data_IF_096203840601
#
_entry.id   IF_096203840601
#
_cell.length_a   1.000
_cell.length_b   1.000
_cell.length_c   1.000
_cell.angle_alpha   90.00
_cell.angle_beta   90.00
_cell.angle_gamma   90.00
#
_symmetry.space_group_name_H-M   'P 1'
#
loop_
_entity.id
_entity.type
_entity.pdbx_description
1 polymer ?
#
# COMPACT_ATOMS: atom_id res chain seq x y z
N UNK A 1 -7.53 8.21 -63.95
CA UNK A 1 -6.18 8.21 -63.35
C UNK A 1 -6.03 9.42 -62.53
N UNK A 2 -5.35 9.00 -61.15
CA UNK A 2 -5.22 9.67 -59.73
C UNK A 2 -4.72 10.84 -60.36
N UNK A 3 -4.54 12.16 -60.64
CA UNK A 3 -3.91 13.17 -60.78
C UNK A 3 -3.06 13.61 -60.20
N UNK A 4 -1.47 14.07 -60.62
CA UNK A 4 -0.30 14.03 -59.88
C UNK A 4 -0.36 15.00 -58.70
N UNK A 5 -1.64 15.97 -58.45
CA UNK A 5 -1.82 17.00 -57.69
C UNK A 5 -2.80 16.48 -56.54
N UNK A 6 -3.41 14.98 -56.78
CA UNK A 6 -4.63 15.10 -56.02
C UNK A 6 -3.41 13.87 -55.34
N UNK A 7 -2.97 13.13 -55.31
CA UNK A 7 -1.62 12.39 -54.89
C UNK A 7 -0.42 13.38 -53.85
N UNK A 8 0.02 14.15 -54.07
CA UNK A 8 0.43 15.29 -53.59
C UNK A 8 -0.81 16.01 -52.69
N UNK A 9 -1.82 16.21 -52.94
CA UNK A 9 -2.57 16.71 -51.82
C UNK A 9 -2.58 15.72 -50.73
N UNK A 10 -3.36 14.73 -51.03
CA UNK A 10 -3.60 13.33 -49.93
C UNK A 10 -2.14 13.33 -49.09
N UNK A 11 -0.64 13.46 -49.94
CA UNK A 11 0.50 13.02 -48.77
C UNK A 11 0.72 13.95 -47.90
N UNK A 12 -0.07 15.64 -48.26
CA UNK A 12 -0.01 16.33 -47.37
C UNK A 12 -1.16 16.51 -46.53
N UNK A 13 -1.73 15.77 -46.78
CA UNK A 13 -2.88 15.89 -45.95
C UNK A 13 -2.36 14.73 -44.72
N UNK A 14 -2.18 13.14 -45.61
CA UNK A 14 -1.55 12.25 -44.46
C UNK A 14 -0.72 12.59 -43.86
N UNK A 15 0.51 13.40 -43.74
CA UNK A 15 1.75 14.13 -43.41
C UNK A 15 0.93 14.81 -42.08
N UNK A 16 0.33 15.71 -42.11
CA UNK A 16 -0.94 16.64 -41.43
C UNK A 16 -1.37 15.31 -40.97
N UNK A 17 -2.20 14.43 -40.71
CA UNK A 17 -2.53 13.72 -40.18
C UNK A 17 -1.74 13.33 -39.16
N UNK A 18 -0.33 12.69 -39.84
CA UNK A 18 0.52 11.63 -38.74
C UNK A 18 1.47 12.67 -37.81
N UNK A 19 1.05 14.10 -38.38
CA UNK A 19 1.87 15.02 -37.08
C UNK A 19 0.53 15.84 -35.96
N UNK A 20 -0.30 15.54 -36.29
CA UNK A 20 -1.75 16.08 -35.58
C UNK A 20 -2.32 14.94 -34.81
N UNK A 21 -1.54 13.54 -35.64
CA UNK A 21 -1.90 12.33 -34.46
C UNK A 21 -0.84 12.63 -33.28
N UNK A 22 -1.43 12.66 -32.44
CA UNK A 22 -0.36 12.41 -31.14
C UNK A 22 0.26 11.16 -30.94
N UNK A 23 1.34 11.43 -30.65
CA UNK A 23 2.25 10.43 -30.57
C UNK A 23 2.23 9.58 -29.50
N UNK A 24 1.78 8.33 -30.44
CA UNK A 24 1.78 6.96 -29.19
C UNK A 24 2.77 7.10 -28.22
N UNK A 25 2.98 8.18 -27.76
CA UNK A 25 4.26 8.24 -26.14
C UNK A 25 3.38 7.11 -25.49
N UNK A 26 4.18 6.05 -25.65
CA UNK A 26 4.12 4.77 -24.07
C UNK A 26 4.08 5.66 -22.79
N UNK A 27 3.09 6.06 -21.94
CA UNK A 27 3.82 6.67 -21.06
C UNK A 27 4.70 6.23 -20.55
N UNK A 28 5.77 6.69 -19.66
CA UNK A 28 7.11 6.26 -19.45
C UNK A 28 6.91 5.68 -18.25
N UNK A 29 7.42 4.25 -18.04
CA UNK A 29 7.29 3.46 -16.98
C UNK A 29 8.06 4.09 -15.52
N UNK A 30 6.98 3.77 -14.51
CA UNK A 30 7.55 4.28 -13.41
C UNK A 30 8.49 3.40 -12.50
N UNK A 31 10.07 4.29 -12.94
CA UNK A 31 11.20 2.99 -12.15
C UNK A 31 11.53 3.25 -11.10
N UNK A 32 10.78 3.93 -10.03
CA UNK A 32 10.69 4.18 -8.82
C UNK A 32 10.81 2.74 -8.10
N UNK A 33 11.58 2.53 -7.04
CA UNK A 33 11.21 1.27 -6.10
C UNK A 33 10.18 1.57 -5.17
N UNK A 34 9.74 0.39 -4.50
CA UNK A 34 8.58 0.71 -3.50
C UNK A 34 9.25 1.86 -2.02
N UNK A 35 10.62 1.79 -1.91
CA UNK A 35 11.26 2.16 -0.96
C UNK A 35 11.49 3.73 -1.09
N UNK A 36 11.27 3.97 -2.69
CA UNK A 36 11.37 5.18 -2.96
C UNK A 36 10.44 5.98 -2.46
N UNK A 37 9.05 5.36 -2.71
CA UNK A 37 7.63 5.73 -2.87
C UNK A 37 7.86 5.90 -1.20
N UNK A 38 7.70 4.85 -0.37
CA UNK A 38 7.52 5.17 0.93
C UNK A 38 7.89 6.09 1.85
N UNK A 39 9.63 6.87 1.20
CA UNK A 39 10.50 7.58 1.42
C UNK A 39 9.66 8.82 1.10
N UNK A 40 9.05 9.22 -0.25
CA UNK A 40 8.03 10.15 -0.55
C UNK A 40 6.80 10.70 0.05
N UNK A 41 6.44 9.20 0.33
CA UNK A 41 5.20 9.69 1.43
C UNK A 41 5.44 9.89 2.54
N UNK A 42 6.48 9.35 3.18
CA UNK A 42 7.01 9.88 4.72
C UNK A 42 7.23 11.18 4.37
N UNK A 43 7.96 11.34 4.07
CA UNK A 43 8.35 13.00 3.63
C UNK A 43 6.98 14.51 3.60
N UNK A 44 6.46 13.83 3.00
CA UNK A 44 4.75 14.63 2.35
C UNK A 44 3.57 14.52 3.25
N UNK A 45 3.60 13.18 4.04
CA UNK A 45 2.51 12.90 4.53
C UNK A 45 2.61 12.15 5.65
N UNK A 46 3.02 11.44 5.94
CA UNK A 46 3.34 10.30 6.78
C UNK A 46 4.34 10.83 8.02
N UNK A 47 4.74 12.06 7.99
CA UNK A 47 5.54 13.13 9.25
C UNK A 47 4.24 13.73 10.01
N UNK A 48 3.17 13.85 9.43
CA UNK A 48 2.23 14.37 10.18
C UNK A 48 0.93 13.34 10.80
N UNK A 49 1.38 12.18 10.83
CA UNK A 49 0.51 11.41 11.16
C UNK A 49 0.75 11.40 12.85
N UNK A 50 -0.16 10.92 13.56
CA UNK A 50 -0.14 10.90 15.14
C UNK A 50 0.69 9.42 15.01
N UNK A 51 0.03 8.60 14.43
CA UNK A 51 0.78 7.21 14.94
C UNK A 51 1.86 6.78 14.28
N UNK A 52 2.78 6.91 14.78
CA UNK A 52 4.64 7.11 14.55
C UNK A 52 5.28 5.37 13.81
N UNK A 53 4.37 4.51 14.32
CA UNK A 53 4.88 3.31 13.54
C UNK A 53 4.07 2.80 12.06
N UNK A 54 3.17 3.57 11.88
CA UNK A 54 3.31 3.52 9.93
C UNK A 54 4.47 3.10 9.10
N UNK A 55 5.36 3.88 9.36
CA UNK A 55 6.84 3.89 8.37
C UNK A 55 7.76 3.04 8.69
N UNK A 56 8.16 2.75 10.11
CA UNK A 56 8.94 1.36 9.95
C UNK A 56 7.71 0.44 9.42
N UNK A 57 6.69 -0.29 9.72
CA UNK A 57 6.02 -0.89 9.01
C UNK A 57 6.24 -1.18 7.46
N UNK A 58 6.25 0.00 6.48
CA UNK A 58 6.02 0.13 5.63
C UNK A 58 7.76 -0.14 5.01
N UNK A 59 8.21 0.30 6.12
CA UNK A 59 9.87 -0.23 5.67
C UNK A 59 10.19 -1.70 5.68
N UNK A 60 9.72 -2.47 6.78
CA UNK A 60 9.90 -3.47 7.26
C UNK A 60 9.02 -4.68 6.20
N UNK A 61 7.79 -4.19 5.55
CA UNK A 61 7.12 -4.88 5.02
C UNK A 61 7.82 -4.76 3.17
N UNK A 62 8.81 -3.04 2.96
CA UNK A 62 9.41 -2.96 1.24
C UNK A 62 10.72 -4.32 1.61
N UNK A 63 11.33 -4.23 2.49
CA UNK A 63 12.56 -5.18 3.01
C UNK A 63 11.75 -6.66 2.81
N UNK A 64 10.86 -6.92 3.40
CA UNK A 64 9.99 -8.60 2.95
C UNK A 64 9.33 -8.80 1.89
N UNK A 65 9.45 -8.10 1.15
CA UNK A 65 9.23 -7.83 -0.39
C UNK A 65 9.75 -7.81 -1.21
N UNK A 66 11.28 -7.94 -1.06
CA UNK A 66 12.51 -7.70 -1.59
C UNK A 66 12.67 -6.13 -2.06
N UNK A 67 12.13 -5.15 -1.65
CA UNK A 67 12.16 -3.74 -2.60
C UNK A 67 11.62 -4.05 -4.29
N UNK A 68 11.24 -4.22 -4.47
CA UNK A 68 10.01 -4.18 -5.89
C UNK A 68 10.21 -3.11 -6.56
N UNK A 69 10.48 -2.58 -7.58
CA UNK A 69 10.07 -1.75 -8.70
C UNK A 69 8.05 -1.37 -8.49
N UNK A 70 8.14 -0.03 -8.10
CA UNK A 70 6.68 -0.30 -7.69
C UNK A 70 5.23 -0.50 -8.56
N UNK A 71 5.73 -0.53 -9.80
CA UNK A 71 4.92 -1.24 -10.87
C UNK A 71 4.96 -2.35 -10.88
N UNK A 72 5.94 -3.12 -10.47
CA UNK A 72 5.83 -4.48 -10.54
C UNK A 72 5.38 -5.20 -9.14
N UNK A 73 4.83 -4.74 -8.08
CA UNK A 73 4.06 -4.88 -6.88
C UNK A 73 2.53 -5.08 -7.57
N UNK A 74 1.96 -6.38 -7.29
CA UNK A 74 0.82 -6.50 -7.97
C UNK A 74 0.14 -7.13 -6.62
N UNK A 75 -1.29 -7.55 -6.74
CA UNK A 75 -2.04 -8.47 -6.58
C UNK A 75 -1.52 -9.97 -5.53
N UNK A 76 -0.46 -10.41 -6.19
CA UNK A 76 0.03 -11.54 -6.13
C UNK A 76 1.34 -11.54 -5.46
N UNK A 77 2.21 -10.62 -5.66
CA UNK A 77 3.25 -10.38 -4.70
C UNK A 77 2.89 -10.52 -3.81
N UNK A 78 1.78 -9.53 -2.76
CA UNK A 78 0.96 -9.11 -1.58
C UNK A 78 0.02 -10.32 -1.04
N UNK A 79 -0.35 -11.04 -1.84
CA UNK A 79 -0.91 -12.37 -1.74
C UNK A 79 0.01 -13.32 -1.17
N UNK A 80 1.37 -13.35 -1.87
CA UNK A 80 2.24 -14.53 -0.97
C UNK A 80 3.08 -13.82 0.28
N UNK A 81 2.96 -12.92 0.11
CA UNK A 81 3.67 -11.86 1.49
C UNK A 81 2.50 -12.19 2.76
N UNK A 82 0.91 -12.39 2.29
CA UNK A 82 0.61 -12.72 3.66
C UNK A 82 0.39 -14.00 3.81
N UNK A 83 0.78 -14.68 2.73
CA UNK A 83 0.58 -16.73 3.29
C UNK A 83 1.99 -16.36 4.08
N UNK A 84 3.52 -16.22 3.93
CA UNK A 84 4.31 -16.12 4.14
C UNK A 84 4.41 -15.92 5.59
N UNK A 85 3.47 -14.59 5.83
CA UNK A 85 3.29 -14.01 7.23
C UNK A 85 2.98 -14.70 7.85
N UNK A 86 1.52 -15.30 7.79
CA UNK A 86 0.99 -16.19 8.62
C UNK A 86 1.55 -17.50 9.04
N UNK A 87 2.50 -18.23 7.85
CA UNK A 87 3.24 -19.33 7.91
C UNK A 87 4.29 -19.01 8.99
N UNK A 88 4.93 -17.88 9.28
CA UNK A 88 5.67 -17.21 10.15
C UNK A 88 5.57 -16.97 11.88
N UNK A 89 3.73 -17.28 11.87
CA UNK A 89 2.81 -16.78 13.16
C UNK A 89 2.49 -15.59 13.45
N UNK A 90 2.40 -14.93 12.45
CA UNK A 90 2.06 -13.41 12.59
C UNK A 90 0.69 -13.63 12.69
N UNK A 91 -0.10 -12.93 13.73
CA UNK A 91 -1.34 -13.01 13.38
C UNK A 91 -2.52 -12.12 11.84
N UNK A 92 -3.77 -12.62 11.78
CA UNK A 92 -4.15 -12.56 10.99
C UNK A 92 -4.76 -10.69 11.30
N UNK A 93 -4.65 -10.01 11.94
CA UNK A 93 -4.98 -9.04 12.70
C UNK A 93 -3.51 -7.51 12.49
N UNK A 94 -2.83 -8.38 12.50
CA UNK A 94 -1.21 -7.78 12.30
C UNK A 94 -1.16 -8.09 10.69
N UNK A 95 -1.40 -8.84 10.02
CA UNK A 95 -1.45 -8.69 8.61
C UNK A 95 -2.53 -7.82 7.98
N UNK A 96 -3.54 -7.24 8.62
CA UNK A 96 -4.61 -6.60 7.74
C UNK A 96 -4.11 -5.39 8.29
N UNK A 97 -3.77 -5.11 9.30
CA UNK A 97 -2.61 -3.64 9.60
C UNK A 97 -2.09 -3.17 8.97
N UNK A 98 -1.23 -4.26 8.40
CA UNK A 98 0.20 -3.98 7.48
C UNK A 98 -0.36 -3.73 6.18
N UNK A 99 -1.48 -4.56 5.58
CA UNK A 99 -2.04 -4.14 3.97
C UNK A 99 -3.13 -2.84 4.53
N UNK A 100 -3.29 -2.74 5.38
CA UNK A 100 -4.62 -1.53 5.70
C UNK A 100 -3.16 0.29 5.93
N UNK A 101 -1.99 -0.34 5.92
CA UNK A 101 -1.22 1.04 5.82
C UNK A 101 -0.37 1.12 4.25
N UNK A 102 -0.02 -0.06 3.44
CA UNK A 102 0.39 -0.28 2.49
C UNK A 102 -0.45 0.60 1.85
N UNK A 103 -2.02 0.14 1.46
CA UNK A 103 -2.86 0.73 0.69
C UNK A 103 -2.98 1.96 0.97
N UNK A 104 -2.92 2.14 2.11
CA UNK A 104 -3.48 3.67 2.46
C UNK A 104 -2.37 4.64 2.11
N UNK A 105 -0.81 4.38 2.03
CA UNK A 105 0.17 5.25 1.15
C UNK A 105 -0.08 5.16 -0.22
N UNK A 106 -0.31 4.33 -0.91
CA UNK A 106 -0.75 4.50 -2.16
C UNK A 106 -1.93 5.31 -2.59
N UNK A 107 -2.52 4.77 -1.85
CA UNK A 107 -4.63 6.40 -2.17
C UNK A 107 -3.77 7.57 -1.74
N UNK A 108 -2.56 8.14 -1.13
CA UNK A 108 -2.20 9.36 -0.63
C UNK A 108 -1.53 9.72 -1.54
N UNK A 109 -0.41 8.71 -2.04
CA UNK A 109 0.75 8.80 -3.38
C UNK A 109 -0.47 9.54 -4.32
N UNK A 110 -1.24 8.67 -4.55
CA UNK A 110 -2.21 8.87 -6.16
C UNK A 110 -3.16 10.17 -5.47
N UNK A 111 -3.48 10.17 -4.53
CA UNK A 111 -4.23 11.85 -4.21
C UNK A 111 -3.03 13.11 -4.31
N UNK A 112 -2.38 12.68 -4.12
CA UNK A 112 -1.03 13.79 -4.50
C UNK A 112 -0.49 13.74 -5.55
N UNK A 113 -0.66 13.29 -6.90
CA UNK A 113 -0.37 12.96 -8.10
C UNK A 113 0.92 11.80 -8.25
N UNK A 114 1.46 11.71 -7.22
CA UNK A 114 3.06 11.18 -6.86
C UNK A 114 2.75 9.56 -7.83
N UNK A 115 1.68 8.92 -7.77
CA UNK A 115 1.56 7.75 -8.23
C UNK A 115 0.33 8.10 -9.39
N UNK A 116 0.93 7.74 -10.50
CA UNK A 116 -0.25 7.64 -11.58
C UNK A 116 -1.23 6.74 -12.04
N UNK A 117 -1.17 5.11 -11.21
CA UNK A 117 -1.24 4.21 -11.59
C UNK A 117 -2.11 3.71 -10.67
N UNK A 118 -2.94 2.64 -11.01
CA UNK A 118 -3.85 2.22 -9.73
C UNK A 118 -3.03 1.68 -9.03
N UNK A 119 -4.01 1.50 -7.16
CA UNK A 119 -3.13 0.73 -6.50
C UNK A 119 -3.80 -0.15 -6.33
N UNK A 120 -1.78 -0.59 -6.34
CA UNK A 120 -1.21 -2.28 -6.26
C UNK A 120 -2.34 -3.19 -5.19
N UNK A 121 -3.41 -3.17 -3.95
CA UNK A 121 -3.88 -3.75 -3.37
C UNK A 121 -5.30 -3.02 -3.07
N UNK A 122 -5.88 -2.52 -4.63
CA UNK A 122 -7.37 -2.08 -4.25
C UNK A 122 -8.18 -2.83 -4.31
N UNK A 123 -7.81 -4.31 -4.76
CA UNK A 123 -8.88 -5.10 -4.77
C UNK A 123 -8.77 -6.56 -4.00
N UNK A 124 -7.80 -6.42 -2.72
CA UNK A 124 -7.05 -7.51 -1.87
C UNK A 124 -7.98 -7.52 -0.88
N UNK A 125 -8.60 -8.13 -1.18
CA UNK A 125 -9.74 -8.38 0.43
C UNK A 125 -9.01 -8.96 2.14
N UNK A 126 -9.31 -8.16 2.89
CA UNK A 126 -8.55 -8.50 4.41
C UNK A 126 -9.09 -9.66 4.71
N UNK A 127 -8.09 -10.50 5.76
CA UNK A 127 -8.89 -11.57 6.01
C UNK A 127 -9.79 -11.07 7.69
N UNK A 128 -10.89 -12.28 7.52
CA UNK A 128 -12.21 -11.81 8.21
C UNK A 128 -11.65 -12.28 9.59
N UNK A 129 -11.88 -11.38 11.10
CA UNK A 129 -11.25 -11.49 12.16
C UNK A 129 -12.68 -11.85 12.73
N UNK A 130 -12.94 -13.14 13.67
CA UNK A 130 -14.05 -13.22 14.55
C UNK A 130 -13.93 -12.19 15.59
N UNK A 131 -14.72 -11.80 15.93
CA UNK A 131 -14.69 -10.91 16.82
C UNK A 131 -14.67 -11.50 18.13
N UNK A 132 -13.42 -10.61 19.59
CA UNK A 132 -13.00 -11.78 20.19
C UNK A 132 -13.98 -11.06 21.18
N UNK A 133 -14.90 -11.94 21.86
CA UNK A 133 -15.59 -11.21 23.41
C UNK A 133 -14.57 -10.69 24.19
N UNK A 134 -14.76 -9.72 24.34
CA UNK A 134 -14.24 -8.81 25.34
C UNK A 134 -14.37 -9.34 26.89
N UNK A 135 -13.59 -10.01 27.69
CA UNK A 135 -14.07 -10.48 28.48
C UNK A 135 -13.57 -9.08 29.90
N UNK A 136 -14.95 -8.33 30.60
CA UNK A 136 -14.42 -7.86 31.53
C UNK A 136 -14.40 -8.49 32.58
N UNK A 137 -13.27 -7.74 33.46
CA UNK A 137 -13.28 -7.99 34.83
C UNK A 137 -14.77 -8.09 35.84
N UNK A 138 -15.21 -8.81 36.59
CA UNK A 138 -16.24 -8.63 36.98
C UNK A 138 -15.96 -8.35 38.56
N UNK A 139 -16.75 -8.01 38.97
CA UNK A 139 -16.60 -7.06 40.06
C UNK A 139 -15.72 -7.86 41.25
N UNK A 140 -15.85 -9.56 41.41
CA UNK A 140 -15.30 -10.26 42.18
C UNK A 140 -13.53 -10.72 41.86
N UNK A 141 -13.83 -10.74 40.91
CA UNK A 141 -12.52 -10.46 39.52
C UNK A 141 -11.60 -9.22 40.35
N UNK A 142 -12.17 -8.41 40.16
CA UNK A 142 -11.90 -6.90 40.26
C UNK A 142 -10.98 -6.68 42.13
N UNK A 143 -11.68 -7.01 42.86
CA UNK A 143 -11.76 -7.73 44.68
C UNK A 143 -10.28 -8.09 44.91
N UNK A 144 -10.63 -9.37 44.09
CA UNK A 144 -9.81 -10.61 44.17
C UNK A 144 -8.11 -9.90 43.30
N UNK A 145 -8.02 -9.15 42.51
CA UNK A 145 -6.76 -8.68 42.06
C UNK A 145 -6.76 -7.28 42.88
N UNK A 146 -7.66 -6.59 43.71
CA UNK A 146 -6.93 -5.67 44.43
C UNK A 146 -6.71 -5.98 45.96
N UNK A 147 -7.33 -6.98 46.24
CA UNK A 147 -6.64 -7.52 47.69
C UNK A 147 -5.53 -8.61 47.46
N UNK A 148 -4.74 -8.85 46.31
CA UNK A 148 -3.75 -9.75 46.34
C UNK A 148 -2.87 -8.86 46.31
N UNK A 149 -2.73 -7.84 45.68
CA UNK A 149 -1.89 -6.22 45.43
C UNK A 149 -1.85 -5.92 46.99
N UNK A 150 -2.47 -5.84 47.46
CA UNK A 150 -2.58 -5.63 49.19
C UNK A 150 -1.69 -6.64 50.08
N UNK A 151 -1.83 -7.92 49.66
CA UNK A 151 -0.70 -8.98 50.43
C UNK A 151 0.91 -8.84 49.92
N UNK A 152 1.11 -8.28 48.72
CA UNK A 152 2.70 -8.17 48.34
C UNK A 152 3.03 -7.34 49.26
N UNK A 153 2.81 -6.40 49.73
CA UNK A 153 3.20 -5.28 50.89
C UNK A 153 3.53 -6.02 52.40
N UNK A 154 3.35 -6.84 52.71
CA UNK A 154 3.35 -7.63 53.62
C UNK A 154 4.27 -9.01 53.78
N UNK A 155 5.52 -8.57 53.44
CA UNK A 155 6.54 -9.46 53.41
C UNK A 155 7.50 -8.99 53.87
N UNK A 156 7.93 -9.77 55.19
CA UNK A 156 8.60 -9.47 56.00
C UNK A 156 10.31 -9.61 55.57
#
# INVERSE_FOLDING_TARGET
MTTKAEALQFEAWAKIQAANTEAWEMPKKDTRRLSELIEIWQSHHGINLRHRSTYPTLIRMCQALGNPGAENLNTEHFAAYRTTRIAQGVTPNTVNREHAYLRAMFNELIRLGTWKSENPLARIRQFKIPEREISFLNNDQMTALLCQDSLGYIRV
#
